data_IF_073561043387
#
_entry.id   IF_073561043387
#
_cell.length_a   1.000
_cell.length_b   1.000
_cell.length_c   1.000
_cell.angle_alpha   90.00
_cell.angle_beta   90.00
_cell.angle_gamma   90.00
#
_symmetry.space_group_name_H-M   'P 1'
#
loop_
_entity.id
_entity.type
_entity.pdbx_description
1 polymer ?
#
# COMPACT_ATOMS: atom_id res chain seq x y z
N UNK A 1 28.43 18.64 11.31
CA UNK A 1 27.02 19.11 11.17
C UNK A 1 26.55 18.92 9.18
N UNK A 2 27.32 19.39 8.71
CA UNK A 2 27.74 19.40 6.96
C UNK A 2 27.13 18.52 6.01
N UNK A 3 28.11 16.97 7.10
CA UNK A 3 28.16 15.60 5.81
C UNK A 3 26.14 15.33 5.80
N UNK A 4 25.19 15.61 6.47
CA UNK A 4 24.01 15.14 6.69
C UNK A 4 23.38 15.96 5.75
N UNK A 5 23.19 16.91 5.83
CA UNK A 5 22.62 18.44 4.78
C UNK A 5 23.27 18.21 3.53
N UNK A 6 24.42 17.49 3.32
CA UNK A 6 24.84 17.19 1.89
C UNK A 6 24.05 16.10 1.51
N UNK A 7 24.13 15.21 2.05
CA UNK A 7 23.48 13.69 2.04
C UNK A 7 22.12 13.79 1.49
N UNK A 8 21.03 14.23 2.49
CA UNK A 8 20.03 14.98 2.25
C UNK A 8 19.57 15.08 0.44
N UNK A 9 20.39 16.65 0.39
CA UNK A 9 20.46 17.26 -0.67
C UNK A 9 20.54 16.62 -1.63
N UNK A 10 22.24 15.73 -1.74
CA UNK A 10 22.33 14.77 -3.04
C UNK A 10 20.92 13.98 -3.59
N UNK A 11 20.51 13.63 -2.19
CA UNK A 11 19.59 12.81 -2.33
C UNK A 11 18.39 13.26 -2.82
N UNK A 12 17.98 14.49 -2.42
CA UNK A 12 16.60 14.68 -3.13
C UNK A 12 16.59 14.93 -4.56
N UNK A 13 18.08 15.85 -4.66
CA UNK A 13 18.64 16.16 -6.40
C UNK A 13 18.20 14.81 -7.16
N UNK A 14 19.11 13.91 -6.42
CA UNK A 14 18.87 12.48 -7.64
C UNK A 14 17.64 11.89 -7.83
N UNK A 15 16.64 12.21 -6.55
CA UNK A 15 15.22 11.85 -6.68
C UNK A 15 14.56 12.68 -7.93
N UNK A 16 14.66 13.89 -7.77
CA UNK A 16 13.95 15.01 -8.68
C UNK A 16 14.67 14.26 -10.13
N UNK A 17 15.66 14.05 -10.52
CA UNK A 17 16.33 13.84 -11.75
C UNK A 17 15.51 12.72 -12.16
N UNK A 18 15.52 11.46 -11.36
CA UNK A 18 14.98 10.05 -11.37
C UNK A 18 13.64 10.21 -11.91
N UNK A 19 12.24 10.86 -11.09
CA UNK A 19 11.26 11.07 -11.36
C UNK A 19 11.08 11.86 -12.65
N UNK A 20 11.95 12.82 -12.68
CA UNK A 20 11.84 13.55 -13.69
C UNK A 20 11.81 12.91 -15.40
N UNK A 21 12.97 12.27 -15.24
CA UNK A 21 13.55 11.22 -16.03
C UNK A 21 12.07 10.09 -16.67
N UNK A 22 11.54 9.10 -15.34
CA UNK A 22 10.28 8.58 -15.39
C UNK A 22 9.58 9.50 -16.01
N UNK A 23 9.13 10.06 -15.88
CA UNK A 23 7.86 10.84 -16.38
C UNK A 23 8.00 11.17 -18.00
N UNK A 24 9.35 12.21 -18.44
CA UNK A 24 9.39 11.99 -19.73
C UNK A 24 9.54 10.92 -20.48
N UNK A 25 10.26 9.70 -19.96
CA UNK A 25 10.18 8.65 -20.73
C UNK A 25 8.53 8.12 -20.98
N UNK A 26 8.00 7.83 -19.88
CA UNK A 26 6.40 7.13 -19.80
C UNK A 26 5.69 8.00 -20.81
N UNK A 27 5.87 9.51 -20.78
CA UNK A 27 5.23 10.44 -21.92
C UNK A 27 5.74 10.51 -23.33
N UNK A 28 7.20 10.21 -23.42
CA UNK A 28 7.41 9.29 -24.63
C UNK A 28 7.10 8.44 -25.24
N UNK A 29 6.69 7.18 -24.17
CA UNK A 29 6.33 5.49 -24.69
C UNK A 29 4.65 6.04 -24.66
N UNK A 30 3.99 6.70 -24.02
CA UNK A 30 2.41 7.12 -24.29
C UNK A 30 2.08 7.50 -25.57
N UNK A 31 3.26 8.66 -26.13
CA UNK A 31 3.12 9.02 -27.22
C UNK A 31 3.31 8.39 -28.63
N UNK A 32 4.14 7.02 -28.15
CA UNK A 32 4.84 6.52 -29.22
C UNK A 32 5.27 5.08 -28.28
N UNK A 33 4.49 4.37 -28.56
CA UNK A 33 4.51 2.80 -27.95
C UNK A 33 5.67 1.64 -28.41
N UNK A 34 6.32 2.13 -29.81
CA UNK A 34 6.96 1.81 -30.27
C UNK A 34 8.22 1.98 -29.30
N UNK A 35 8.34 3.53 -29.13
CA UNK A 35 10.04 3.75 -28.24
C UNK A 35 10.17 3.06 -27.10
N UNK A 36 9.55 2.02 -26.67
CA UNK A 36 9.80 1.62 -25.21
C UNK A 36 10.56 0.29 -25.52
N UNK A 37 11.65 0.37 -24.67
CA UNK A 37 12.82 -0.76 -24.93
C UNK A 37 12.23 -2.02 -24.33
N UNK A 38 10.63 -1.88 -24.12
CA UNK A 38 10.11 -3.36 -23.72
C UNK A 38 9.15 -3.64 -25.09
N UNK A 39 8.89 -2.89 -25.79
CA UNK A 39 7.46 -3.09 -26.68
C UNK A 39 7.14 -4.13 -26.64
N UNK A 40 7.76 -5.59 -26.81
CA UNK A 40 7.67 -6.69 -27.69
C UNK A 40 6.96 -7.36 -26.33
N UNK A 41 7.16 -7.21 -25.48
CA UNK A 41 7.15 -8.12 -23.79
C UNK A 41 6.26 -6.86 -23.50
N UNK A 42 5.90 -5.77 -23.65
CA UNK A 42 4.30 -4.91 -23.62
C UNK A 42 3.54 -5.27 -23.96
N UNK A 43 3.51 -5.91 -25.13
CA UNK A 43 2.69 -6.55 -26.35
C UNK A 43 1.66 -7.97 -26.32
N UNK A 44 3.09 -8.50 -25.97
CA UNK A 44 2.85 -9.64 -24.93
C UNK A 44 1.42 -9.52 -24.38
N UNK A 45 1.59 -8.62 -22.82
CA UNK A 45 0.92 -8.39 -21.62
C UNK A 45 -0.03 -7.75 -21.88
N UNK A 46 -0.31 -7.13 -22.66
CA UNK A 46 -1.32 -6.02 -23.33
C UNK A 46 -2.69 -7.46 -23.93
N UNK A 47 -2.02 -8.16 -25.01
CA UNK A 47 -2.95 -8.95 -24.95
C UNK A 47 -3.89 -10.25 -24.38
N UNK A 48 -2.80 -10.43 -22.92
CA UNK A 48 -2.76 -11.24 -22.56
C UNK A 48 -3.59 -10.63 -21.03
N UNK A 49 -3.18 -9.55 -20.52
CA UNK A 49 -3.89 -8.71 -19.15
C UNK A 49 -5.76 -8.24 -19.96
N UNK A 50 -5.61 -8.24 -21.00
CA UNK A 50 -6.90 -7.60 -21.10
C UNK A 50 -8.19 -8.65 -21.38
N UNK A 51 -7.57 -10.01 -21.16
CA UNK A 51 -8.31 -11.15 -20.76
C UNK A 51 -8.80 -10.93 -19.38
N UNK A 52 -8.19 -10.64 -18.14
CA UNK A 52 -8.01 -10.69 -16.59
C UNK A 52 -8.63 -8.89 -16.34
N UNK A 53 -8.29 -8.13 -17.33
CA UNK A 53 -8.89 -6.69 -16.85
C UNK A 53 -10.60 -6.28 -16.71
N UNK A 54 -11.05 -6.87 -17.65
CA UNK A 54 -12.67 -7.47 -18.02
C UNK A 54 -13.40 -7.29 -16.77
N UNK A 55 -12.88 -8.26 -15.22
CA UNK A 55 -13.48 -8.61 -14.78
C UNK A 55 -13.07 -7.11 -13.14
N UNK A 56 -12.49 -6.21 -13.40
CA UNK A 56 -12.42 -5.44 -12.58
C UNK A 56 -13.32 -3.84 -12.49
N UNK A 57 -14.65 -4.03 -13.19
CA UNK A 57 -15.74 -2.90 -13.15
C UNK A 57 -15.79 -3.05 -11.85
N UNK A 58 -16.24 -2.07 -11.26
CA UNK A 58 -17.01 -2.13 -9.89
C UNK A 58 -17.87 -3.00 -9.23
N UNK A 59 -17.43 -3.96 -8.62
CA UNK A 59 -18.12 -4.95 -7.62
C UNK A 59 -18.17 -3.86 -6.29
N UNK A 60 -19.55 -3.28 -6.11
CA UNK A 60 -19.74 -2.87 -5.19
C UNK A 60 -20.31 -3.88 -4.22
N UNK A 61 -19.24 -4.31 -3.73
CA UNK A 61 -19.51 -5.33 -2.79
C UNK A 61 -20.26 -5.20 -1.48
N UNK A 62 -20.84 -5.21 -0.80
CA UNK A 62 -21.52 -4.86 0.48
C UNK A 62 -20.41 -5.47 1.88
N UNK A 63 -19.42 -6.33 1.54
CA UNK A 63 -18.46 -7.26 2.18
C UNK A 63 -17.09 -6.13 2.29
N UNK A 64 -17.23 -5.16 1.56
CA UNK A 64 -16.35 -4.41 1.43
C UNK A 64 -16.66 -3.13 2.75
N UNK A 65 -17.85 -2.62 3.21
CA UNK A 65 -18.42 -2.19 4.27
C UNK A 65 -17.72 -2.57 5.45
N UNK A 66 -18.54 -4.17 5.26
CA UNK A 66 -18.38 -4.84 6.44
C UNK A 66 -16.66 -5.06 7.11
N UNK A 67 -15.54 -5.04 5.83
CA UNK A 67 -14.05 -5.05 6.16
C UNK A 67 -13.95 -3.77 6.63
N UNK A 68 -14.55 -2.77 6.05
CA UNK A 68 -13.93 -1.46 6.50
C UNK A 68 -14.06 -1.12 7.62
N UNK A 69 -15.39 -1.71 8.49
CA UNK A 69 -15.89 -1.31 9.87
C UNK A 69 -15.10 -2.24 10.57
N UNK A 70 -14.73 -3.83 10.57
CA UNK A 70 -13.92 -4.66 11.12
C UNK A 70 -12.64 -3.65 11.28
N UNK A 71 -12.08 -3.03 10.27
CA UNK A 71 -10.56 -2.15 10.69
C UNK A 71 -10.45 -1.73 11.50
N UNK A 72 -12.18 -0.67 11.05
CA UNK A 72 -12.48 0.38 12.03
C UNK A 72 -12.35 0.18 13.65
N UNK A 73 -13.08 -0.93 13.36
CA UNK A 73 -12.94 -1.06 14.84
C UNK A 73 -11.79 -1.47 15.83
N UNK A 74 -10.93 -2.43 14.95
CA UNK A 74 -9.69 -2.92 15.16
C UNK A 74 -8.32 -1.87 15.40
N UNK A 75 -8.86 -0.69 14.51
CA UNK A 75 -7.76 0.68 14.96
C UNK A 75 -7.74 0.88 16.15
N UNK A 76 -9.63 1.37 16.20
CA UNK A 76 -9.96 2.46 17.47
C UNK A 76 -9.29 1.38 18.48
N UNK A 77 -9.76 -0.12 18.72
CA UNK A 77 -8.77 -0.41 20.23
C UNK A 77 -7.67 -0.63 20.57
N UNK A 78 -7.15 -0.40 18.92
CA UNK A 78 -5.45 -0.23 19.03
C UNK A 78 -4.88 1.20 19.90
N UNK A 79 -6.05 2.36 19.01
CA UNK A 79 -5.67 3.58 19.60
C UNK A 79 -5.84 4.09 21.01
N UNK A 80 -6.60 3.00 21.85
CA UNK A 80 -6.89 3.04 23.05
C UNK A 80 -5.92 2.40 23.66
N UNK A 81 -5.04 1.14 23.15
CA UNK A 81 -4.03 0.74 23.97
C UNK A 81 -2.86 1.57 23.53
N UNK A 82 -2.64 2.15 22.71
CA UNK A 82 -1.60 3.05 22.23
C UNK A 82 -1.72 4.45 21.87
N UNK A 83 -2.28 5.32 22.71
CA UNK A 83 -2.36 6.62 22.62
C UNK A 83 -1.38 7.48 21.98
N UNK A 84 -0.46 7.13 22.62
CA UNK A 84 1.10 7.86 21.96
C UNK A 84 2.12 7.09 21.26
N UNK A 85 2.77 7.45 20.39
CA UNK A 85 3.91 6.78 19.91
C UNK A 85 5.15 7.24 19.85
N UNK A 86 6.18 6.95 20.38
CA UNK A 86 7.87 7.97 20.49
C UNK A 86 8.48 6.66 19.11
N UNK A 87 8.86 7.68 18.48
CA UNK A 87 9.73 7.39 17.59
C UNK A 87 11.34 7.68 17.31
N UNK A 88 11.63 7.08 17.29
CA UNK A 88 13.31 7.22 17.30
C UNK A 88 14.04 7.63 15.91
N UNK A 89 14.31 8.29 15.39
CA UNK A 89 15.42 9.02 14.34
C UNK A 89 16.61 8.93 14.62
N UNK A 90 17.89 8.14 14.28
CA UNK A 90 19.25 8.57 14.66
C UNK A 90 19.10 8.92 16.54
N UNK A 91 19.87 9.99 16.85
CA UNK A 91 19.62 10.97 18.15
C UNK A 91 18.40 12.09 18.34
N UNK A 92 17.56 11.60 17.96
CA UNK A 92 15.96 12.36 17.93
C UNK A 92 15.23 11.72 17.97
N UNK A 93 14.01 12.22 19.23
CA UNK A 93 12.94 10.94 19.79
C UNK A 93 12.32 11.92 19.68
N UNK A 94 10.75 11.62 18.90
CA UNK A 94 9.56 12.21 18.65
C UNK A 94 8.64 11.32 19.39
N UNK A 95 7.28 12.51 19.88
CA UNK A 95 6.81 11.75 20.53
C UNK A 95 5.45 12.19 19.79
N UNK A 96 3.93 11.19 19.60
CA UNK A 96 3.10 11.96 18.59
C UNK A 96 1.92 11.31 18.88
N UNK A 97 0.98 10.96 18.96
CA UNK A 97 -0.85 10.38 19.07
C UNK A 97 -1.10 9.82 17.48
N UNK A 98 0.31 9.19 17.10
CA UNK A 98 -0.10 8.61 15.28
C UNK A 98 -1.27 7.52 15.34
N UNK A 99 -1.33 6.86 16.15
CA UNK A 99 -2.18 5.60 15.72
C UNK A 99 -3.77 6.33 15.88
N UNK A 100 -4.56 6.88 17.25
CA UNK A 100 -5.32 7.79 16.88
C UNK A 100 -5.44 9.12 15.49
N UNK A 101 -4.71 9.57 15.57
CA UNK A 101 -4.90 10.40 14.04
C UNK A 101 -4.74 9.91 12.96
N UNK A 102 -4.15 8.55 12.40
CA UNK A 102 -4.53 7.61 11.41
C UNK A 102 -6.09 6.70 11.27
N UNK A 103 -5.85 6.59 12.49
CA UNK A 103 -7.65 6.30 12.93
C UNK A 103 -8.82 7.01 12.47
N UNK A 104 -8.30 7.90 12.76
CA UNK A 104 -9.50 9.75 12.55
C UNK A 104 -9.18 9.73 10.77
N UNK A 105 -8.21 9.87 10.23
CA UNK A 105 -8.13 9.51 8.66
C UNK A 105 -9.05 8.85 8.31
N UNK A 106 -8.80 7.48 8.66
CA UNK A 106 -9.12 6.34 8.19
C UNK A 106 -10.79 6.48 7.99
N UNK A 107 -11.47 6.75 9.32
CA UNK A 107 -12.52 7.25 9.35
C UNK A 107 -12.98 7.62 8.78
N UNK A 108 -12.64 9.07 8.14
CA UNK A 108 -13.08 10.08 7.27
C UNK A 108 -12.71 9.44 5.30
N UNK A 109 -11.94 8.44 5.31
CA UNK A 109 -11.00 7.96 3.77
C UNK A 109 -11.46 7.49 3.45
N UNK A 110 -11.88 6.34 4.37
CA UNK A 110 -12.54 4.71 4.26
C UNK A 110 -13.99 5.03 3.21
N UNK A 111 -14.88 6.05 3.90
CA UNK A 111 -16.01 5.59 3.65
C UNK A 111 -16.01 7.09 2.16
N UNK A 112 -15.47 7.51 2.44
CA UNK A 112 -15.13 8.74 0.28
C UNK A 112 -14.69 7.39 -0.45
N UNK A 113 -13.55 6.66 -0.22
CA UNK A 113 -12.86 5.43 -1.20
C UNK A 113 -13.61 4.64 -1.42
N UNK A 114 -14.56 4.24 -0.51
CA UNK A 114 -15.96 2.96 -1.02
C UNK A 114 -16.93 3.62 -1.47
N UNK A 115 -17.49 5.16 -1.71
CA UNK A 115 -18.19 5.52 -2.61
C UNK A 115 -17.66 5.71 -3.87
N UNK A 116 -16.52 5.74 -3.96
CA UNK A 116 -15.95 5.52 -5.81
C UNK A 116 -15.75 4.76 -6.36
N UNK A 117 -14.73 3.27 -5.60
CA UNK A 117 -14.71 2.07 -5.82
C UNK A 117 -14.06 1.60 -5.21
N UNK A 118 -13.88 -0.40 -4.77
CA UNK A 118 -13.58 -0.99 -3.94
C UNK A 118 -11.95 -1.01 -4.27
N UNK A 119 -11.54 -0.70 -5.44
CA UNK A 119 -10.20 -0.66 -5.99
C UNK A 119 -9.61 0.39 -4.86
N UNK A 120 -10.24 2.14 -4.64
CA UNK A 120 -9.21 2.62 -4.28
C UNK A 120 -9.59 2.42 -2.28
N UNK A 121 -10.56 1.22 -2.16
CA UNK A 121 -10.54 1.46 -0.93
C UNK A 121 -9.60 0.39 -0.62
N UNK A 122 -9.00 -0.80 -1.64
CA UNK A 122 -7.91 -1.74 -1.62
C UNK A 122 -6.35 -1.29 -1.83
N UNK A 123 -6.36 0.36 -2.56
CA UNK A 123 -5.00 1.22 -2.48
C UNK A 123 -5.17 1.77 -1.17
N UNK A 124 -6.30 1.86 -0.44
CA UNK A 124 -6.31 2.72 0.71
C UNK A 124 -6.16 1.54 1.59
N UNK A 125 -6.09 0.49 2.10
CA UNK A 125 -5.81 -0.45 2.72
C UNK A 125 -3.86 -0.98 2.68
N UNK A 126 -3.66 -0.59 1.57
CA UNK A 126 -1.78 -1.41 0.87
C UNK A 126 -1.43 -0.05 1.35
N UNK A 127 -1.79 1.36 1.55
CA UNK A 127 -1.24 2.93 2.08
C UNK A 127 -1.13 2.74 3.50
N UNK A 128 -2.45 2.33 4.33
CA UNK A 128 -2.09 2.18 5.75
C UNK A 128 -1.32 0.98 6.27
N UNK A 129 -1.27 0.34 5.40
CA UNK A 129 -0.25 -1.14 5.61
C UNK A 129 1.35 -0.94 5.52
N UNK A 130 1.98 0.21 5.04
CA UNK A 130 3.06 0.50 4.73
C UNK A 130 3.33 2.08 5.89
N UNK A 131 2.00 2.67 6.17
CA UNK A 131 2.01 3.71 7.12
C UNK A 131 2.50 2.75 8.59
N UNK A 132 0.97 1.62 8.47
CA UNK A 132 1.79 0.70 9.61
C UNK A 132 2.82 0.24 10.03
N UNK A 133 3.58 -0.61 8.94
CA UNK A 133 4.55 -0.41 8.81
C UNK A 133 5.37 -0.08 9.39
N UNK A 134 5.94 1.71 8.83
CA UNK A 134 6.36 2.59 9.14
C UNK A 134 6.79 2.36 10.70
N UNK A 135 5.04 2.81 11.20
CA UNK A 135 5.81 3.11 12.56
C UNK A 135 5.58 1.68 13.29
N UNK A 136 5.02 0.75 13.19
CA UNK A 136 5.56 -0.88 13.74
C UNK A 136 6.88 -0.73 14.21
N UNK A 137 7.51 -0.06 12.93
CA UNK A 137 8.96 -0.81 13.03
C UNK A 137 9.89 0.35 13.74
N UNK A 138 9.78 1.77 13.91
CA UNK A 138 10.72 2.54 14.38
C UNK A 138 9.71 2.87 15.63
N UNK A 139 8.50 2.54 15.77
CA UNK A 139 7.82 3.05 17.35
C UNK A 139 7.75 2.09 18.18
N UNK A 140 7.62 0.97 17.58
CA UNK A 140 7.37 -0.07 18.68
C UNK A 140 8.19 -1.31 18.41
N UNK A 141 9.64 -0.94 17.19
CA UNK A 141 10.28 -2.25 17.09
C UNK A 141 9.69 -3.59 16.52
N UNK A 142 8.99 -3.81 15.60
CA UNK A 142 8.24 -4.64 14.98
C UNK A 142 9.53 -5.24 14.44
N UNK A 143 9.41 -6.68 14.77
CA UNK A 143 10.16 -7.78 13.88
C UNK A 143 9.77 -8.77 12.57
N UNK A 144 10.16 -9.65 12.10
CA UNK A 144 9.36 -10.23 10.88
C UNK A 144 7.96 -10.73 11.03
N UNK A 145 7.89 -11.32 12.46
CA UNK A 145 6.83 -11.54 12.69
C UNK A 145 5.44 -10.99 12.80
N UNK A 146 5.61 -10.14 13.78
CA UNK A 146 4.54 -8.63 13.38
C UNK A 146 4.68 -8.30 11.94
N UNK A 147 5.25 -7.66 11.28
CA UNK A 147 5.36 -7.60 10.03
C UNK A 147 4.62 -8.73 8.98
N UNK A 148 5.17 -9.91 9.34
CA UNK A 148 4.44 -10.85 7.95
C UNK A 148 2.58 -10.77 8.71
N UNK A 149 2.65 -10.45 10.09
CA UNK A 149 1.08 -10.61 10.38
C UNK A 149 0.04 -9.55 9.68
N UNK A 150 1.15 -8.19 10.06
CA UNK A 150 -0.14 -7.26 9.24
C UNK A 150 -0.18 -7.46 7.61
N UNK A 151 0.91 -7.86 7.11
CA UNK A 151 1.07 -8.20 5.67
C UNK A 151 -0.41 -9.04 5.44
N UNK A 152 -0.48 -10.45 6.08
CA UNK A 152 -1.08 -11.54 6.18
C UNK A 152 -2.96 -11.01 6.65
N UNK A 153 -2.90 -9.87 7.55
CA UNK A 153 -4.48 -9.72 8.18
C UNK A 153 -4.88 -8.70 6.98
N UNK A 154 -4.05 -7.70 6.13
CA UNK A 154 -4.32 -6.65 5.20
C UNK A 154 -4.34 -7.50 3.93
N UNK A 155 -3.95 -8.65 3.83
CA UNK A 155 -3.91 -9.35 2.64
C UNK A 155 -5.61 -10.20 2.38
N UNK A 156 -5.28 -10.36 3.88
CA UNK A 156 -7.08 -11.60 3.88
C UNK A 156 -7.74 -10.23 3.93
N UNK A 157 -8.00 -9.20 4.38
CA UNK A 157 -9.35 -8.10 4.62
C UNK A 157 -8.92 -7.58 3.23
N UNK A 158 -8.25 -7.46 2.38
CA UNK A 158 -8.49 -6.86 0.72
C UNK A 158 -8.84 -7.76 -0.25
N UNK A 159 -8.39 -9.27 0.08
CA UNK A 159 -9.16 -9.89 -0.05
C UNK A 159 -10.84 -10.66 -0.17
N UNK A 160 -11.26 -10.46 0.65
CA UNK A 160 -13.05 -10.44 1.19
C UNK A 160 -12.93 -8.96 1.07
N UNK A 161 -12.79 -7.93 0.96
CA UNK A 161 -13.12 -7.06 0.27
C UNK A 161 -13.50 -6.62 -1.42
N UNK A 162 -12.91 -7.57 -1.78
CA UNK A 162 -13.16 -7.69 -3.39
C UNK A 162 -14.35 -8.91 -3.29
N UNK A 163 -14.79 -9.20 -2.20
CA UNK A 163 -15.86 -10.91 -2.79
C UNK A 163 -15.00 -12.05 -2.50
N UNK A 164 -13.70 -12.06 -2.82
CA UNK A 164 -13.10 -13.53 -2.64
C UNK A 164 -13.34 -14.08 -1.76
N UNK A 165 -13.32 -15.36 -2.17
CA UNK A 165 -13.77 -16.54 -1.05
C UNK A 165 -12.41 -16.91 -0.50
N UNK A 166 -12.40 -17.27 1.23
CA UNK A 166 -11.24 -17.81 1.74
C UNK A 166 -10.55 -18.85 0.74
N UNK A 167 -10.96 -19.89 0.37
CA UNK A 167 -9.59 -20.78 -0.90
C UNK A 167 -9.55 -19.97 -2.10
N UNK A 168 -9.74 -18.83 -2.64
CA UNK A 168 -9.18 -18.12 -3.30
C UNK A 168 -8.32 -17.51 -2.70
N UNK A 169 -8.52 -16.62 -1.65
CA UNK A 169 -7.12 -15.90 -1.08
C UNK A 169 -6.74 -16.75 -0.75
N UNK A 170 -6.14 -17.92 -0.32
CA UNK A 170 -5.19 -19.30 -0.07
C UNK A 170 -4.32 -18.64 -1.20
N UNK A 171 -5.02 -19.44 -2.29
CA UNK A 171 -4.47 -19.73 -3.77
C UNK A 171 -3.65 -18.36 -4.32
N UNK A 172 -4.60 -16.84 -4.18
CA UNK A 172 -3.61 -16.00 -4.47
C UNK A 172 -2.31 -15.85 -3.43
N UNK A 173 -2.14 -16.14 -2.09
CA UNK A 173 -1.03 -16.35 -1.13
C UNK A 173 0.39 -17.05 -1.97
N UNK A 174 -0.41 -18.17 -2.34
CA UNK A 174 0.35 -19.40 -2.55
C UNK A 174 1.16 -18.96 -4.14
N UNK A 175 0.45 -18.73 -4.88
CA UNK A 175 1.06 -17.87 -6.39
C UNK A 175 1.70 -16.32 -6.02
N UNK A 176 1.40 -15.73 -5.24
CA UNK A 176 2.40 -15.14 -4.79
C UNK A 176 3.87 -15.08 -4.08
N UNK A 177 3.82 -16.19 -3.43
CA UNK A 177 4.89 -16.77 -2.85
C UNK A 177 5.59 -17.56 -3.83
N UNK A 178 4.91 -18.16 -4.41
CA UNK A 178 5.54 -18.90 -5.66
C UNK A 178 6.71 -17.90 -6.70
N UNK A 179 5.79 -17.12 -6.77
CA UNK A 179 6.19 -15.57 -7.73
C UNK A 179 7.84 -15.08 -6.58
N UNK A 180 7.88 -14.67 -5.52
CA UNK A 180 8.81 -14.71 -4.92
C UNK A 180 9.83 -15.65 -5.15
N UNK A 181 9.54 -16.79 -5.29
CA UNK A 181 10.56 -18.27 -4.76
C UNK A 181 11.01 -18.69 -6.36
N UNK A 182 11.15 -18.03 -7.62
CA UNK A 182 11.35 -17.95 -9.16
C UNK A 182 12.29 -17.21 -9.52
#
# INVERSE_FOLDING_TARGET
FSGIGYRVFCWVVLNIVLITFVLLYAKKVKKNPMSSMMYEDDAYWRTHVVEGQQEYEAVKTKQSWYVYAALLVVMTIFSFYYPETTMTVGNSSFTAPFIPILTAIFAIVGPLSLRKTVHNFILLILLYTIIYLIVGVMGYGWYVMEIATLFLVMGIASGIAIGKTANEIAKLFIEGMSDILS
#
